data_IF_759182036566
#
_entry.id   IF_759182036566
#
_cell.length_a   1.000
_cell.length_b   1.000
_cell.length_c   1.000
_cell.angle_alpha   90.00
_cell.angle_beta   90.00
_cell.angle_gamma   90.00
#
_symmetry.space_group_name_H-M   'P 1'
#
loop_
_entity.id
_entity.type
_entity.pdbx_description
1 polymer ?
#
# COMPACT_ATOMS: atom_id res chain seq x y z
N UNK A 1 -23.78 18.90 6.78
CA UNK A 1 -23.04 18.53 5.60
C UNK A 1 -24.20 17.01 4.74
N UNK A 2 -24.22 17.12 3.73
CA UNK A 2 -24.88 15.79 3.28
C UNK A 2 -23.68 15.06 3.29
N UNK A 3 -23.84 13.62 3.46
CA UNK A 3 -23.00 13.23 3.32
C UNK A 3 -22.20 12.54 2.06
N UNK A 4 -23.31 12.27 0.69
CA UNK A 4 -22.53 12.14 -0.27
C UNK A 4 -21.88 12.85 -0.94
N UNK A 5 -21.89 14.46 -0.80
CA UNK A 5 -21.16 15.52 -0.86
C UNK A 5 -19.55 15.65 -0.58
N UNK A 6 -19.97 15.53 0.92
CA UNK A 6 -18.36 15.14 1.88
C UNK A 6 -17.59 13.92 1.69
N UNK A 7 -18.21 12.59 0.92
CA UNK A 7 -17.30 11.95 0.45
C UNK A 7 -16.68 12.90 -0.69
N UNK A 8 -17.19 13.25 -1.72
CA UNK A 8 -16.45 13.71 -2.69
C UNK A 8 -15.35 14.48 -2.38
N UNK A 9 -15.46 15.08 -1.31
CA UNK A 9 -14.02 15.87 -0.75
C UNK A 9 -13.03 15.02 -0.05
N UNK A 10 -13.70 14.01 0.85
CA UNK A 10 -12.35 13.39 1.78
C UNK A 10 -11.94 12.66 0.10
N UNK A 11 -12.72 11.93 -0.89
CA UNK A 11 -11.98 11.21 -1.99
C UNK A 11 -10.79 12.27 -2.78
N UNK A 12 -10.98 13.68 -2.78
CA UNK A 12 -9.77 14.37 -3.46
C UNK A 12 -8.88 14.49 -2.17
N UNK A 13 -8.94 15.01 -0.95
CA UNK A 13 -7.64 14.60 -0.31
C UNK A 13 -7.17 13.64 0.00
N UNK A 14 -7.63 12.42 -0.65
CA UNK A 14 -7.02 11.17 -0.14
C UNK A 14 -6.20 10.98 -1.50
N UNK A 15 -6.85 11.39 -3.21
CA UNK A 15 -6.14 11.77 -4.49
C UNK A 15 -5.10 12.57 -4.52
N UNK A 16 -5.13 13.62 -3.68
CA UNK A 16 -4.12 14.85 -3.95
C UNK A 16 -2.63 13.87 -3.04
N UNK A 17 -2.78 13.54 -1.69
CA UNK A 17 -2.11 12.72 -0.90
C UNK A 17 -1.53 11.16 -2.21
N UNK A 18 -2.14 10.58 -2.89
CA UNK A 18 -1.66 9.62 -3.14
C UNK A 18 -0.73 9.90 -4.13
N UNK A 19 -1.31 11.16 -4.98
CA UNK A 19 -0.31 11.43 -5.89
C UNK A 19 1.03 12.23 -5.32
N UNK A 20 0.97 12.70 -4.26
CA UNK A 20 2.10 13.46 -3.95
C UNK A 20 3.39 12.50 -3.28
N UNK A 21 2.61 11.29 -2.49
CA UNK A 21 3.18 9.74 -1.99
C UNK A 21 4.10 9.49 -3.64
N UNK A 22 3.22 9.01 -4.37
CA UNK A 22 3.96 8.74 -5.65
C UNK A 22 4.99 9.40 -6.42
N UNK A 23 4.95 10.41 -5.96
CA UNK A 23 5.81 11.49 -6.80
C UNK A 23 7.12 11.45 -5.86
N UNK A 24 7.09 11.87 -4.15
CA UNK A 24 8.16 11.23 -4.00
C UNK A 24 8.99 9.92 -3.82
N UNK A 25 7.88 9.20 -4.00
CA UNK A 25 8.58 7.78 -3.48
C UNK A 25 8.77 6.92 -4.48
N UNK A 26 8.12 7.13 -5.60
CA UNK A 26 8.20 6.59 -7.30
C UNK A 26 7.27 5.04 -6.78
N UNK A 27 6.58 4.85 -5.96
CA UNK A 27 5.58 3.63 -5.67
C UNK A 27 4.20 4.43 -5.13
N UNK A 28 3.00 3.31 -5.34
CA UNK A 28 1.56 4.29 -5.16
C UNK A 28 1.06 3.72 -3.66
N UNK A 29 0.32 4.23 -3.28
CA UNK A 29 0.01 3.70 -2.10
C UNK A 29 -0.31 2.41 -1.85
N UNK A 30 -1.01 1.46 -2.51
CA UNK A 30 -1.57 0.06 -2.79
C UNK A 30 0.05 -0.43 -2.62
N UNK A 31 0.98 -0.13 -3.41
CA UNK A 31 2.59 -0.96 -3.64
C UNK A 31 2.71 -0.54 -2.20
N UNK A 32 3.17 0.54 -1.51
CA UNK A 32 3.55 0.95 -0.04
C UNK A 32 2.39 0.05 1.12
N UNK A 33 1.88 -0.06 0.83
CA UNK A 33 0.86 -0.71 1.59
C UNK A 33 1.44 -2.66 1.63
N UNK A 34 1.25 -3.05 0.48
CA UNK A 34 1.86 -4.05 0.28
C UNK A 34 2.93 -4.63 0.69
N UNK A 35 3.82 -3.57 0.82
CA UNK A 35 5.48 -4.07 1.39
C UNK A 35 5.38 -3.72 2.83
N UNK A 36 4.35 -2.80 3.21
CA UNK A 36 3.95 -2.76 5.17
C UNK A 36 3.49 -4.16 5.19
N UNK A 37 2.90 -5.02 4.82
CA UNK A 37 2.58 -6.04 4.88
C UNK A 37 3.26 -7.23 5.34
N UNK A 38 4.21 -6.67 4.36
CA UNK A 38 5.60 -8.05 4.74
C UNK A 38 7.02 -7.58 5.55
N UNK A 39 6.63 -6.00 6.00
CA UNK A 39 7.52 -5.99 7.22
C UNK A 39 8.27 -6.54 8.16
N UNK A 40 7.37 -7.37 8.36
CA UNK A 40 7.89 -8.96 9.79
C UNK A 40 8.67 -9.64 9.08
N UNK A 41 9.17 -9.53 7.51
CA UNK A 41 10.00 -10.68 7.12
C UNK A 41 9.44 -11.94 6.96
N UNK A 42 8.13 -12.12 7.23
CA UNK A 42 7.30 -13.42 6.50
C UNK A 42 6.72 -13.33 5.51
N UNK A 43 7.06 -14.43 5.25
CA UNK A 43 6.24 -14.53 3.91
C UNK A 43 4.99 -15.31 3.79
N UNK A 44 4.16 -14.42 3.04
CA UNK A 44 2.55 -14.31 3.28
C UNK A 44 2.15 -14.70 1.91
N UNK A 45 0.68 -15.50 2.23
CA UNK A 45 0.08 -15.68 0.94
C UNK A 45 -0.50 -14.80 0.04
N UNK A 46 -0.77 -14.77 -1.27
CA UNK A 46 -1.52 -13.43 -1.82
C UNK A 46 -2.84 -13.37 -1.08
N UNK A 47 -3.28 -14.33 -0.67
CA UNK A 47 -4.73 -14.10 0.25
C UNK A 47 -4.53 -13.03 1.29
N UNK A 48 -3.54 -13.90 1.63
CA UNK A 48 -3.24 -13.07 2.89
C UNK A 48 -2.71 -11.74 2.46
N UNK A 49 -2.26 -11.18 1.79
CA UNK A 49 -1.90 -10.01 1.34
C UNK A 49 -2.84 -8.87 0.95
N UNK A 50 -3.68 -9.32 0.30
CA UNK A 50 -5.28 -9.41 -0.50
C UNK A 50 -6.14 -9.00 0.92
N UNK A 51 -6.21 -9.20 1.56
CA UNK A 51 -7.65 -9.13 2.38
C UNK A 51 -6.48 -7.99 3.22
N UNK A 52 -5.36 -8.30 3.56
CA UNK A 52 -4.68 -7.11 4.35
C UNK A 52 -5.11 -5.88 3.64
N UNK A 53 -4.90 -5.43 2.37
CA UNK A 53 -5.12 -4.21 1.96
C UNK A 53 -6.25 -3.94 1.13
N UNK A 54 -7.30 -4.77 1.12
CA UNK A 54 -8.71 -4.75 1.03
C UNK A 54 -9.04 -4.31 -0.37
N UNK A 55 -8.15 -5.32 -1.61
CA UNK A 55 -8.40 -4.59 -2.52
C UNK A 55 -9.35 -5.95 -3.63
N UNK A 56 -9.48 -5.41 -4.40
CA UNK A 56 -10.59 -6.73 -5.40
C UNK A 56 -9.33 -7.08 -5.69
N UNK A 57 -9.51 -9.12 -6.16
CA UNK A 57 -8.36 -9.58 -6.73
C UNK A 57 -7.93 -8.87 -7.93
N UNK A 58 -8.55 -8.53 -9.00
CA UNK A 58 -8.05 -7.99 -10.40
C UNK A 58 -7.11 -6.41 -10.14
N UNK A 59 -7.47 -5.81 -8.70
CA UNK A 59 -6.41 -4.91 -8.84
C UNK A 59 -5.67 -4.97 -8.01
N UNK A 60 -5.50 -6.01 -7.33
CA UNK A 60 -4.48 -6.92 -6.48
C UNK A 60 -3.27 -7.25 -7.05
N UNK A 61 -4.20 -8.24 -8.40
CA UNK A 61 -3.00 -8.76 -9.27
C UNK A 61 -1.96 -8.04 -9.82
N UNK A 62 -2.43 -6.70 -10.33
CA UNK A 62 -1.50 -5.64 -10.78
C UNK A 62 -0.73 -4.73 -9.93
N UNK A 63 -0.91 -4.73 -9.27
CA UNK A 63 -0.16 -4.33 -7.84
C UNK A 63 0.68 -5.41 -7.29
N UNK A 64 0.41 -6.43 -6.92
CA UNK A 64 1.56 -7.63 -6.97
C UNK A 64 2.52 -7.59 -7.90
N UNK A 65 1.88 -7.70 -9.48
CA UNK A 65 3.03 -8.17 -10.51
C UNK A 65 3.53 -6.58 -10.68
N UNK A 66 3.46 -5.29 -10.56
CA UNK A 66 4.23 -4.72 -10.39
C UNK A 66 5.24 -4.23 -9.45
N UNK A 67 5.03 -4.52 -8.22
CA UNK A 67 5.94 -4.89 -7.32
C UNK A 67 7.01 -5.88 -7.40
N UNK A 68 6.26 -7.00 -7.56
CA UNK A 68 7.40 -8.22 -8.32
C UNK A 68 8.90 -7.29 -9.44
N UNK A 69 7.92 -6.39 -10.69
CA UNK A 69 8.46 -6.41 -11.45
C UNK A 69 9.91 -5.26 -11.11
N UNK A 70 9.26 -4.28 -10.16
CA UNK A 70 10.34 -3.33 -9.43
C UNK A 70 11.32 -4.20 -8.74
N UNK A 71 11.56 -5.50 -8.27
CA UNK A 71 12.19 -6.04 -8.13
C UNK A 71 12.16 -5.66 -5.76
N UNK A 72 11.31 -5.74 -6.02
CA UNK A 72 10.71 -5.74 -3.94
C UNK A 72 10.69 -6.50 -3.16
N UNK A 73 9.53 -7.45 -3.73
CA UNK A 73 9.42 -8.84 -3.31
C UNK A 73 9.59 -9.93 -4.58
N UNK A 74 9.76 -11.14 -3.83
CA UNK A 74 10.15 -12.49 -4.55
C UNK A 74 9.08 -13.42 -4.37
N UNK A 75 8.43 -14.36 -5.41
CA UNK A 75 7.62 -15.59 -5.33
C UNK A 75 8.40 -16.36 -5.02
N UNK A 76 7.59 -17.00 -3.82
CA UNK A 76 8.14 -18.27 -3.31
C UNK A 76 7.10 -19.38 -3.46
N UNK A 77 7.31 -20.66 -4.11
CA UNK A 77 6.39 -21.77 -4.26
C UNK A 77 6.51 -22.55 -3.14
N UNK A 78 5.03 -22.69 -2.41
CA UNK A 78 5.04 -23.81 -1.33
C UNK A 78 5.53 -25.51 -1.98
N UNK A 79 6.56 -26.25 -1.06
CA UNK A 79 7.12 -27.18 -1.84
C UNK A 79 5.21 -28.74 -1.65
N UNK A 80 4.64 -27.81 -0.81
CA UNK A 80 3.85 -28.67 -0.12
C UNK A 80 2.30 -29.00 -0.58
N UNK A 81 2.00 -27.77 -1.29
CA UNK A 81 0.83 -27.13 -2.32
C UNK A 81 1.63 -26.07 -3.31
N UNK A 82 1.33 -26.24 -4.41
CA UNK A 82 2.33 -25.91 -5.86
C UNK A 82 1.38 -25.21 -6.03
N UNK A 83 0.08 -24.96 -5.57
CA UNK A 83 -1.27 -24.06 -5.89
C UNK A 83 -1.04 -22.84 -5.04
N UNK A 84 -0.31 -22.97 -4.04
CA UNK A 84 -0.35 -21.45 -2.96
C UNK A 84 1.17 -20.79 -3.50
N UNK A 85 1.48 -19.47 -3.68
CA UNK A 85 2.61 -18.53 -3.75
C UNK A 85 2.74 -18.07 -2.71
N UNK A 86 3.46 -17.78 -2.27
CA UNK A 86 3.63 -17.23 -1.33
C UNK A 86 4.89 -16.12 -1.83
N UNK A 87 4.94 -14.76 -0.75
CA UNK A 87 5.48 -13.43 -1.01
C UNK A 87 6.27 -13.12 0.09
N UNK A 88 7.75 -12.96 -0.48
CA UNK A 88 8.44 -12.14 0.94
C UNK A 88 9.27 -10.79 0.51
N UNK A 89 9.66 -10.32 1.05
CA UNK A 89 10.69 -8.91 0.30
C UNK A 89 11.85 -9.24 0.40
N UNK A 90 12.73 -8.76 -0.86
CA UNK A 90 13.83 -9.22 -1.37
C UNK A 90 14.48 -7.78 -0.52
N UNK A 91 15.94 -8.01 -0.64
CA UNK A 91 16.93 -6.56 0.01
C UNK A 91 16.23 -5.22 -0.48
N UNK A 92 16.60 -5.49 -1.49
CA UNK A 92 15.64 -4.06 -2.25
C UNK A 92 14.41 -3.58 -1.53
N UNK A 93 13.35 -4.42 -1.35
CA UNK A 93 12.38 -4.23 -0.62
C UNK A 93 12.16 -3.69 0.65
N UNK A 94 13.03 -4.32 1.45
CA UNK A 94 13.23 -3.75 2.65
C UNK A 94 13.92 -2.73 3.07
N UNK A 95 14.86 -2.30 1.95
CA UNK A 95 15.91 -0.99 2.28
C UNK A 95 14.72 0.04 1.58
N UNK A 96 13.78 -0.17 0.76
CA UNK A 96 12.47 0.79 -0.18
C UNK A 96 11.68 1.37 1.41
N UNK A 97 11.59 0.39 1.95
CA UNK A 97 10.65 0.34 3.29
C UNK A 97 11.02 1.15 4.63
N UNK A 98 12.43 1.21 4.22
CA UNK A 98 13.19 1.55 5.52
C UNK A 98 13.44 3.50 5.35
N UNK A 99 13.65 3.60 3.45
CA UNK A 99 13.46 4.94 2.72
C UNK A 99 12.18 5.51 2.87
N UNK A 100 11.15 4.98 3.57
CA UNK A 100 9.70 5.37 3.11
C UNK A 100 9.53 6.16 4.79
N UNK A 101 9.94 5.18 5.57
CA UNK A 101 9.66 5.38 7.29
C UNK A 101 10.94 6.72 7.75
N UNK A 102 11.69 6.79 6.99
CA UNK A 102 12.93 8.36 7.03
C UNK A 102 12.28 9.28 6.68
N UNK A 103 11.71 9.05 5.57
CA UNK A 103 10.90 10.36 4.58
C UNK A 103 10.24 10.63 5.65
N UNK A 104 10.05 12.44 5.70
CA UNK A 104 8.69 12.68 6.56
C UNK A 104 7.87 12.63 5.50
N UNK A 105 6.99 11.99 5.64
CA UNK A 105 5.56 11.91 5.19
C UNK A 105 4.70 12.53 5.67
N UNK A 106 4.18 13.91 5.46
CA UNK A 106 3.50 14.43 5.83
C UNK A 106 2.33 13.74 6.06
N UNK A 107 2.13 12.58 6.77
CA UNK A 107 0.79 11.87 7.26
C UNK A 107 0.13 12.88 8.36
N UNK A 108 0.32 13.74 8.77
CA UNK A 108 0.44 14.28 9.99
C UNK A 108 -0.86 15.45 9.23
N UNK A 109 -0.25 15.82 8.15
CA UNK A 109 -0.92 17.06 7.52
C UNK A 109 -2.05 16.67 7.21
N UNK A 110 -2.35 14.94 6.45
CA UNK A 110 -3.12 14.40 5.54
C UNK A 110 -4.88 13.85 6.88
N UNK A 111 -4.01 13.20 8.16
CA UNK A 111 -4.99 13.18 9.26
C UNK A 111 -5.89 14.91 9.28
N UNK A 112 -4.63 16.06 9.53
CA UNK A 112 -5.43 16.97 10.13
C UNK A 112 -6.44 17.79 9.39
N UNK A 113 -6.04 17.43 8.05
CA UNK A 113 -7.08 18.12 6.82
C UNK A 113 -8.18 16.92 6.99
N UNK A 114 -8.42 15.92 7.05
CA UNK A 114 -9.77 14.65 7.09
C UNK A 114 -10.04 14.99 8.76
N UNK A 115 -9.44 15.86 9.69
CA UNK A 115 -9.91 15.84 10.88
C UNK A 115 -11.28 16.82 10.77
N UNK A 116 -10.27 18.28 10.15
CA UNK A 116 -10.41 19.45 10.25
C UNK A 116 -12.41 19.44 9.75
N UNK A 117 -12.07 18.42 8.41
CA UNK A 117 -12.92 18.32 7.51
C UNK A 117 -14.32 17.59 8.14
N UNK A 118 -14.01 16.09 9.00
CA UNK A 118 -14.58 15.64 9.86
C UNK A 118 -15.69 16.44 10.92
N UNK A 119 -15.08 17.36 11.19
CA UNK A 119 -15.40 18.00 12.51
C UNK A 119 -16.29 19.55 12.04
N UNK A 120 -16.03 19.96 10.89
CA UNK A 120 -16.68 20.89 10.43
C UNK A 120 -18.10 20.62 9.94
N UNK A 121 -18.29 19.07 9.83
CA UNK A 121 -19.77 18.71 9.40
C UNK A 121 -20.24 18.72 10.37
#
# INVERSE_FOLDING_TARGET
MEPICAIKDIYKILYQFEKNFSEVHAITINEAMLLCCLKDNEAKSAGMICDYIGLSNSRFSKVITSVENKGFIRRNINKEDKRQMFFSLTPKGKEKIQQMMQAELNMDSLFNQLKEYIQKG
#
